data_IF_238808986082
#
_entry.id   IF_238808986082
#
_cell.length_a   1.000
_cell.length_b   1.000
_cell.length_c   1.000
_cell.angle_alpha   90.00
_cell.angle_beta   90.00
_cell.angle_gamma   90.00
#
_symmetry.space_group_name_H-M   'P 1'
#
loop_
_entity.id
_entity.type
_entity.pdbx_description
1 polymer ?
#
# COMPACT_ATOMS: atom_id res chain seq x y z
N UNK A 1 25.94 -12.65 -23.11
CA UNK A 1 26.02 -12.73 -21.58
C UNK A 1 24.66 -12.38 -21.19
N UNK A 2 23.60 -13.14 -20.42
CA UNK A 2 22.66 -12.48 -19.77
C UNK A 2 22.94 -12.06 -18.42
N UNK A 3 22.48 -10.69 -18.26
CA UNK A 3 22.54 -10.01 -17.38
C UNK A 3 21.44 -10.13 -16.41
N UNK A 4 21.45 -10.01 -15.23
CA UNK A 4 19.82 -10.15 -14.33
C UNK A 4 20.37 -9.40 -12.94
N UNK A 5 19.60 -9.10 -12.67
CA UNK A 5 19.84 -9.35 -10.98
C UNK A 5 18.19 -9.47 -10.12
N UNK A 6 18.16 -9.44 -8.75
CA UNK A 6 16.59 -9.89 -7.81
C UNK A 6 16.61 -8.79 -7.38
N UNK A 7 15.49 -8.44 -7.32
CA UNK A 7 14.16 -7.15 -6.57
C UNK A 7 13.28 -8.01 -6.09
N UNK A 8 13.27 -7.03 -5.06
CA UNK A 8 12.25 -7.66 -3.45
C UNK A 8 10.89 -7.74 -3.97
N UNK A 9 9.83 -8.47 -3.99
CA UNK A 9 8.50 -8.36 -4.22
C UNK A 9 7.86 -7.58 -3.31
N UNK A 10 6.82 -6.89 -3.43
CA UNK A 10 6.02 -5.69 -2.70
C UNK A 10 5.67 -6.56 -1.48
N UNK A 11 5.11 -7.33 -1.64
CA UNK A 11 4.72 -8.56 -0.44
C UNK A 11 5.89 -8.73 0.88
N UNK A 12 6.68 -8.09 0.21
CA UNK A 12 8.09 -8.37 1.25
C UNK A 12 8.69 -9.85 1.17
N UNK A 13 7.94 -11.15 0.79
CA UNK A 13 8.19 -12.23 0.74
C UNK A 13 8.81 -12.49 -0.69
N UNK A 14 10.33 -12.25 -0.31
CA UNK A 14 11.22 -12.98 -1.29
C UNK A 14 11.53 -12.27 -2.56
N UNK A 15 11.99 -12.57 -3.76
CA UNK A 15 12.78 -11.49 -5.15
C UNK A 15 12.11 -12.12 -6.22
N UNK A 16 12.00 -11.33 -7.23
CA UNK A 16 12.00 -11.42 -8.88
C UNK A 16 12.83 -10.88 -9.29
N UNK A 17 13.47 -12.07 -10.33
CA UNK A 17 14.80 -11.46 -11.49
C UNK A 17 14.01 -10.16 -12.46
N UNK A 18 15.46 -9.51 -12.78
CA UNK A 18 15.26 -9.19 -13.80
C UNK A 18 16.24 -9.26 -14.60
N UNK A 19 16.08 -10.02 -15.94
CA UNK A 19 17.14 -10.05 -16.69
C UNK A 19 16.91 -9.39 -17.76
N UNK A 20 18.04 -9.65 -18.69
CA UNK A 20 18.06 -8.49 -20.41
C UNK A 20 18.52 -9.68 -21.35
N UNK A 21 17.36 -9.59 -22.35
CA UNK A 21 18.09 -10.02 -23.20
C UNK A 21 18.05 -9.42 -24.50
N UNK A 22 18.50 -9.53 -25.00
CA UNK A 22 18.84 -8.80 -26.52
C UNK A 22 18.66 -7.32 -26.12
N UNK A 23 18.94 -6.38 -25.13
CA UNK A 23 19.08 -5.34 -24.87
C UNK A 23 17.67 -4.62 -23.91
N UNK A 24 16.46 -5.79 -24.08
CA UNK A 24 15.25 -5.70 -23.07
C UNK A 24 15.28 -6.10 -22.17
N UNK A 25 15.06 -5.55 -20.86
CA UNK A 25 15.04 -5.75 -19.36
C UNK A 25 13.26 -6.52 -19.27
N UNK A 26 13.17 -7.69 -18.82
CA UNK A 26 12.24 -8.46 -18.64
C UNK A 26 12.23 -8.72 -17.26
N UNK A 27 10.97 -8.72 -16.32
CA UNK A 27 10.91 -8.49 -14.97
C UNK A 27 10.08 -10.07 -14.83
N UNK A 28 10.52 -11.10 -14.11
CA UNK A 28 9.35 -12.34 -13.88
C UNK A 28 8.35 -12.32 -13.54
N UNK A 29 7.91 -11.32 -12.47
CA UNK A 29 6.10 -10.19 -12.71
C UNK A 29 5.41 -10.89 -14.03
N UNK A 30 6.12 -10.75 -15.16
CA UNK A 30 5.41 -10.15 -16.27
C UNK A 30 5.81 -8.91 -17.22
N UNK A 31 6.24 -8.24 -16.58
CA UNK A 31 6.85 -6.87 -16.88
C UNK A 31 7.91 -7.05 -17.82
N UNK A 32 7.92 -6.37 -19.24
CA UNK A 32 8.86 -6.00 -20.03
C UNK A 32 9.12 -4.99 -20.53
N UNK A 33 9.96 -3.89 -20.88
CA UNK A 33 10.01 -2.29 -21.65
C UNK A 33 10.16 -3.10 -23.06
N UNK A 34 9.48 -2.10 -23.79
CA UNK A 34 9.47 -0.60 -23.37
C UNK A 34 7.62 -0.88 -22.69
N UNK A 35 7.02 -1.81 -23.39
CA UNK A 35 5.08 -2.28 -24.02
C UNK A 35 4.62 -2.49 -22.36
N UNK A 36 5.43 -3.06 -21.37
CA UNK A 36 4.86 -3.09 -20.13
C UNK A 36 5.79 -3.10 -19.00
N UNK A 37 5.55 -2.04 -18.36
CA UNK A 37 6.54 -1.80 -17.30
C UNK A 37 5.88 -1.95 -16.17
N UNK A 38 6.36 -2.87 -15.63
CA UNK A 38 5.81 -3.36 -13.79
C UNK A 38 6.98 -2.31 -12.55
N UNK A 39 5.74 -2.36 -11.72
CA UNK A 39 6.36 -1.92 -10.51
C UNK A 39 8.22 -1.87 -9.78
N UNK A 40 8.47 -3.18 -10.50
CA UNK A 40 9.74 -3.50 -10.34
C UNK A 40 10.67 -2.99 -11.16
N UNK A 41 10.22 -3.07 -12.94
CA UNK A 41 11.29 -2.17 -13.60
C UNK A 41 10.88 -0.74 -13.53
N UNK A 42 10.20 -0.20 -12.98
CA UNK A 42 9.67 1.45 -13.08
C UNK A 42 10.68 1.74 -11.45
N UNK A 43 10.57 1.05 -10.46
CA UNK A 43 11.39 1.26 -9.28
C UNK A 43 12.69 0.92 -9.18
N UNK A 44 13.14 0.63 -9.82
CA UNK A 44 14.64 -0.03 -10.41
C UNK A 44 15.33 0.17 -11.47
N UNK A 45 15.46 0.49 -12.23
CA UNK A 45 15.31 0.55 -13.89
C UNK A 45 15.09 2.38 -14.45
N UNK A 46 13.75 2.59 -14.56
CA UNK A 46 13.45 3.78 -14.84
C UNK A 46 13.80 5.08 -13.72
N UNK A 47 14.01 4.51 -12.08
CA UNK A 47 14.02 5.49 -11.14
C UNK A 47 15.46 5.05 -10.17
N UNK A 48 16.24 4.38 -10.88
CA UNK A 48 17.28 3.42 -9.96
C UNK A 48 17.35 3.76 -8.63
N UNK A 49 16.07 3.17 -7.74
CA UNK A 49 16.24 2.90 -6.55
C UNK A 49 16.53 1.95 -6.34
N UNK A 50 17.49 1.80 -5.46
CA UNK A 50 18.27 0.59 -4.56
C UNK A 50 17.70 0.24 -3.79
N UNK A 51 16.81 0.65 -3.06
CA UNK A 51 16.00 -0.13 -2.05
C UNK A 51 15.12 -1.54 -2.60
N UNK A 52 14.45 -1.65 -3.25
CA UNK A 52 14.07 -2.71 -3.74
C UNK A 52 15.08 -3.74 -4.31
N UNK A 53 16.36 -3.99 -4.69
CA UNK A 53 17.25 -4.02 -5.09
C UNK A 53 18.30 -5.26 -3.97
N UNK A 54 18.46 -6.27 -4.31
CA UNK A 54 19.11 -7.37 -3.72
C UNK A 54 20.56 -6.70 -3.55
N UNK A 55 21.12 -6.60 -2.58
CA UNK A 55 22.00 -6.04 -1.83
C UNK A 55 23.38 -6.25 -2.69
N UNK A 56 23.55 -7.59 -2.83
CA UNK A 56 24.98 -8.36 -3.59
C UNK A 56 24.43 -7.87 -5.21
N UNK A 57 23.63 -7.76 -5.82
CA UNK A 57 23.00 -7.59 -7.44
C UNK A 57 23.15 -5.95 -7.82
N UNK A 58 23.49 -5.17 -6.67
CA UNK A 58 23.31 -3.86 -6.59
C UNK A 58 24.58 -3.46 -8.10
N UNK A 59 25.76 -4.21 -8.19
CA UNK A 59 26.68 -3.59 -9.12
C UNK A 59 25.94 -4.46 -10.46
N UNK A 60 25.64 -5.87 -10.35
CA UNK A 60 24.75 -5.92 -12.01
C UNK A 60 23.60 -5.00 -12.11
N UNK A 61 22.58 -4.35 -10.83
CA UNK A 61 21.62 -3.87 -11.38
C UNK A 61 22.26 -2.61 -12.31
N UNK A 62 23.04 -1.76 -11.89
CA UNK A 62 23.76 -0.76 -12.52
C UNK A 62 24.37 -0.96 -14.01
N UNK A 63 24.85 -2.09 -14.04
CA UNK A 63 25.13 -2.22 -15.42
C UNK A 63 23.76 -3.13 -16.32
N UNK A 64 22.88 -3.39 -15.87
CA UNK A 64 21.76 -3.81 -16.16
C UNK A 64 20.62 -2.46 -17.08
N UNK A 65 21.25 -1.05 -16.13
CA UNK A 65 21.02 -0.18 -16.81
C UNK A 65 21.20 0.59 -17.56
N UNK A 66 22.55 0.69 -17.65
CA UNK A 66 23.52 1.19 -18.56
C UNK A 66 23.24 0.34 -20.13
N UNK A 67 23.00 -0.48 -20.06
CA UNK A 67 22.86 -1.48 -20.92
C UNK A 67 21.58 -1.33 -21.53
N UNK A 68 20.36 -1.16 -21.12
CA UNK A 68 19.31 -0.92 -21.17
C UNK A 68 17.86 0.34 -21.24
N UNK A 69 18.65 1.50 -20.62
CA UNK A 69 18.41 3.05 -20.73
C UNK A 69 17.58 3.51 -21.99
N UNK A 70 18.05 3.13 -23.20
CA UNK A 70 17.66 3.47 -24.30
C UNK A 70 16.22 3.07 -24.47
N UNK A 71 16.10 1.54 -24.04
CA UNK A 71 14.58 1.48 -24.29
C UNK A 71 13.82 1.31 -23.40
N UNK A 72 13.89 1.77 -22.32
CA UNK A 72 13.44 1.99 -21.04
C UNK A 72 12.54 3.50 -20.98
N UNK A 73 13.96 4.80 -21.76
CA UNK A 73 13.21 5.88 -21.46
C UNK A 73 12.89 6.50 -23.36
N UNK A 74 12.49 4.82 -24.23
CA UNK A 74 11.57 5.02 -25.26
C UNK A 74 9.66 4.70 -24.85
N UNK A 75 9.91 3.87 -23.44
CA UNK A 75 8.73 3.50 -22.74
C UNK A 75 7.64 5.20 -22.20
N UNK A 76 6.83 4.90 -22.60
CA UNK A 76 5.64 6.23 -22.36
C UNK A 76 5.18 6.19 -21.61
N UNK A 77 5.12 5.31 -20.48
CA UNK A 77 3.91 5.39 -19.31
C UNK A 77 4.64 4.23 -17.95
N UNK A 78 4.73 4.93 -17.01
CA UNK A 78 5.09 4.55 -15.39
C UNK A 78 4.07 3.72 -15.46
N UNK A 79 3.77 2.74 -14.83
CA UNK A 79 2.93 1.78 -14.01
C UNK A 79 1.58 2.87 -12.78
N UNK A 80 0.60 2.55 -12.64
CA UNK A 80 -0.36 3.47 -12.26
C UNK A 80 -0.36 2.81 -10.15
N UNK A 81 0.26 1.46 -10.29
CA UNK A 81 -0.16 0.77 -9.33
C UNK A 81 0.21 1.23 -7.32
N UNK A 82 0.69 2.81 -7.29
CA UNK A 82 1.25 3.60 -6.00
C UNK A 82 2.28 2.87 -5.59
N UNK A 83 3.56 2.16 -6.31
CA UNK A 83 4.40 1.57 -5.49
C UNK A 83 5.41 2.47 -5.35
N UNK A 84 5.45 4.21 -5.21
CA UNK A 84 5.96 4.99 -5.22
C UNK A 84 5.59 5.54 -3.35
N UNK A 85 4.84 4.95 -3.42
CA UNK A 85 4.12 5.33 -1.70
C UNK A 85 4.88 4.26 -0.82
N UNK A 86 5.32 2.80 -0.95
CA UNK A 86 5.45 1.86 -0.14
C UNK A 86 7.18 1.76 0.07
N UNK A 87 6.43 3.14 1.08
CA UNK A 87 8.48 3.49 1.60
C UNK A 87 8.98 2.67 2.37
N UNK A 88 8.58 1.14 2.56
CA UNK A 88 9.26 -0.09 3.50
C UNK A 88 9.70 -0.52 1.82
N UNK A 89 9.30 -0.97 0.67
CA UNK A 89 9.53 -2.03 -0.11
C UNK A 89 10.87 -0.51 -0.72
N UNK A 90 10.29 0.27 -0.81
CA UNK A 90 11.46 1.16 -1.68
C UNK A 90 13.08 0.85 -0.42
N UNK A 91 12.87 0.71 0.47
CA UNK A 91 13.77 0.64 1.42
C UNK A 91 14.11 2.02 2.39
N UNK A 92 13.29 3.05 2.32
CA UNK A 92 13.56 3.99 3.50
C UNK A 92 13.44 3.49 4.74
N UNK A 93 14.56 4.18 5.63
CA UNK A 93 14.32 3.62 6.99
C UNK A 93 13.17 4.09 7.96
N UNK A 94 12.99 3.02 9.09
CA UNK A 94 11.50 3.25 9.63
C UNK A 94 11.45 4.45 10.01
N UNK A 95 10.47 5.41 9.73
CA UNK A 95 10.08 6.61 10.50
C UNK A 95 10.60 6.83 11.91
N UNK A 96 10.81 7.13 12.96
CA UNK A 96 10.12 7.46 14.06
C UNK A 96 9.29 7.55 14.27
N UNK A 97 8.55 6.72 15.41
CA UNK A 97 6.92 6.39 15.55
C UNK A 97 6.24 7.86 16.02
N UNK A 98 6.30 8.91 15.69
CA UNK A 98 5.91 10.23 15.94
C UNK A 98 4.39 10.00 15.49
N UNK A 99 3.76 9.35 15.68
CA UNK A 99 1.99 9.07 15.20
C UNK A 99 1.61 9.50 13.74
N UNK A 100 2.20 9.77 12.55
CA UNK A 100 2.21 10.24 11.31
C UNK A 100 2.13 9.52 10.30
N UNK A 101 1.14 10.19 9.04
CA UNK A 101 0.99 9.87 7.70
C UNK A 101 2.20 8.63 7.34
N UNK A 102 3.05 9.05 7.41
CA UNK A 102 4.28 8.34 6.78
C UNK A 102 4.12 6.99 7.74
N UNK A 103 4.38 7.02 8.97
CA UNK A 103 4.59 5.94 9.53
C UNK A 103 3.51 4.80 9.48
N UNK A 104 2.21 5.17 9.29
CA UNK A 104 1.35 4.37 8.93
C UNK A 104 1.65 3.35 7.87
N UNK A 105 1.80 4.73 6.46
CA UNK A 105 2.31 4.06 5.05
C UNK A 105 3.38 2.90 5.12
N UNK A 106 4.58 3.08 6.20
CA UNK A 106 5.83 2.25 5.95
C UNK A 106 5.32 1.31 6.92
N UNK A 107 4.46 1.19 7.75
CA UNK A 107 3.73 -0.40 8.44
C UNK A 107 2.60 -0.56 7.74
N UNK A 108 1.35 0.02 7.35
CA UNK A 108 0.34 -1.12 6.89
C UNK A 108 0.59 -0.88 5.24
N UNK A 109 0.97 -0.76 4.71
CA UNK A 109 1.98 -0.28 3.21
C UNK A 109 1.47 0.71 2.52
N UNK A 110 1.85 1.59 1.36
CA UNK A 110 1.85 2.33 0.41
C UNK A 110 0.32 2.86 -0.29
N UNK A 111 -0.59 2.10 -0.06
CA UNK A 111 -2.02 1.81 -0.55
C UNK A 111 -2.59 2.35 1.14
N UNK A 112 -2.23 2.61 1.95
CA UNK A 112 -2.86 2.73 3.20
C UNK A 112 -3.67 4.35 2.56
N UNK A 113 -3.76 4.89 2.10
CA UNK A 113 -4.04 6.51 1.88
C UNK A 113 -5.76 6.34 1.53
N UNK A 114 -5.55 4.67 0.20
CA UNK A 114 -6.63 5.07 -0.92
C UNK A 114 -7.71 3.92 -0.42
N UNK A 115 -7.46 2.81 0.95
CA UNK A 115 -8.21 2.18 1.54
C UNK A 115 -9.51 2.55 2.59
N UNK A 116 -10.10 1.89 2.12
CA UNK A 116 -11.96 2.63 2.83
C UNK A 116 -11.02 2.73 4.07
N UNK A 117 -12.27 4.99 4.81
CA UNK A 117 -11.98 4.70 5.67
C UNK A 117 -13.05 4.34 6.74
N UNK A 118 -12.34 3.82 8.02
CA UNK A 118 -13.60 3.90 8.97
C UNK A 118 -13.28 4.53 10.34
N UNK A 119 -14.25 4.80 11.02
CA UNK A 119 -14.46 5.42 12.35
C UNK A 119 -15.19 4.78 13.29
N UNK A 120 -14.03 4.91 15.02
CA UNK A 120 -14.91 4.19 15.80
C UNK A 120 -15.51 5.09 16.82
N UNK A 121 -16.76 4.74 17.62
CA UNK A 121 -16.87 5.49 18.72
C UNK A 121 -17.88 4.92 19.79
N UNK A 122 -17.98 5.45 20.88
CA UNK A 122 -18.16 5.21 22.31
C UNK A 122 -17.03 4.04 22.90
N UNK A 123 -17.48 3.56 23.55
CA UNK A 123 -17.33 2.25 24.55
C UNK A 123 -17.45 1.18 23.85
N UNK A 124 -15.82 0.07 23.38
CA UNK A 124 -16.17 -1.30 22.73
C UNK A 124 -16.05 -1.93 23.83
N UNK A 125 -15.67 -3.28 23.42
CA UNK A 125 -15.29 -4.64 24.04
C UNK A 125 -13.68 -4.21 24.65
N UNK A 126 -13.01 -3.67 23.83
CA UNK A 126 -11.72 -3.16 24.13
C UNK A 126 -11.29 -2.10 23.21
N UNK A 127 -10.13 -1.59 24.01
CA UNK A 127 -9.61 -0.56 23.69
C UNK A 127 -9.37 0.22 22.70
N UNK A 128 -9.89 1.30 22.07
CA UNK A 128 -9.87 2.33 20.97
C UNK A 128 -8.82 1.66 19.92
N UNK A 129 -7.55 1.48 20.59
CA UNK A 129 -6.35 1.49 19.76
C UNK A 129 -6.20 0.13 18.95
N UNK A 130 -7.01 -0.70 20.12
CA UNK A 130 -6.49 -2.14 19.40
C UNK A 130 -7.60 -1.88 18.12
N UNK A 131 -9.03 -1.75 18.35
CA UNK A 131 -9.83 -1.38 17.00
C UNK A 131 -9.15 -0.40 15.70
N UNK A 132 -8.64 0.32 16.26
CA UNK A 132 -7.53 0.98 15.04
C UNK A 132 -6.84 0.30 14.63
N UNK A 133 -6.20 -0.64 15.33
CA UNK A 133 -4.77 -1.09 14.87
C UNK A 133 -5.80 -2.65 13.83
N UNK A 134 -6.64 -3.23 14.48
CA UNK A 134 -7.19 -4.44 13.84
C UNK A 134 -7.94 -4.05 12.72
N UNK A 135 -8.60 -2.57 12.30
CA UNK A 135 -8.82 -2.20 10.90
C UNK A 135 -7.76 -2.02 9.94
N UNK A 136 -6.54 -1.57 10.59
CA UNK A 136 -5.67 -1.18 9.53
C UNK A 136 -4.83 -2.35 9.03
N UNK A 137 -5.00 -3.21 10.23
CA UNK A 137 -4.71 -4.85 9.41
C UNK A 137 -5.36 -5.74 8.79
N UNK A 138 -6.60 -5.10 8.44
CA UNK A 138 -7.49 -5.38 7.77
C UNK A 138 -8.16 -5.10 6.65
N UNK A 139 -6.95 -3.97 6.34
CA UNK A 139 -7.34 -3.19 4.86
C UNK A 139 -8.15 -1.55 5.19
N UNK A 140 -8.24 -1.51 6.10
CA UNK A 140 -9.12 -0.53 6.39
C UNK A 140 -7.90 0.81 6.81
N UNK A 141 -8.62 2.48 6.26
CA UNK A 141 -7.81 3.17 6.85
C UNK A 141 -8.61 3.54 8.09
N UNK A 142 -8.08 3.14 9.52
CA UNK A 142 -8.72 3.85 10.81
C UNK A 142 -8.79 5.13 10.94
N UNK A 143 -9.76 5.94 11.25
CA UNK A 143 -10.01 7.35 11.58
C UNK A 143 -10.67 7.61 12.81
N UNK A 144 -10.11 8.41 13.97
CA UNK A 144 -10.14 8.84 15.19
C UNK A 144 -11.44 9.92 15.26
N UNK A 145 -11.06 10.68 14.17
CA UNK A 145 -11.95 12.16 13.79
C UNK A 145 -13.00 11.74 12.81
N UNK A 146 -14.45 12.28 12.78
CA UNK A 146 -15.25 12.16 11.91
C UNK A 146 -14.56 13.33 10.71
N UNK A 147 -14.51 12.60 9.23
CA UNK A 147 -14.01 13.62 8.56
C UNK A 147 -14.70 12.93 6.92
N UNK A 148 -14.57 14.00 5.86
CA UNK A 148 -15.21 13.46 4.74
C UNK A 148 -14.47 11.91 4.30
N UNK A 149 -15.46 11.45 3.47
CA UNK A 149 -14.88 10.17 2.91
C UNK A 149 -15.15 8.89 3.77
N UNK A 150 -15.64 9.08 5.14
CA UNK A 150 -16.01 7.54 5.84
C UNK A 150 -16.68 6.57 4.97
N UNK A 151 -16.49 5.54 5.46
CA UNK A 151 -16.82 4.78 4.46
C UNK A 151 -18.28 3.83 5.69
N UNK A 152 -17.78 3.73 6.56
CA UNK A 152 -18.35 2.87 7.88
C UNK A 152 -18.14 3.71 9.14
N UNK A 153 -18.98 3.98 10.18
CA UNK A 153 -18.76 4.44 11.35
C UNK A 153 -19.13 2.77 12.14
N UNK A 154 -18.36 2.72 13.12
CA UNK A 154 -18.75 1.96 14.18
C UNK A 154 -18.93 2.49 15.35
N UNK A 155 -20.41 1.86 15.83
CA UNK A 155 -20.70 2.60 17.44
C UNK A 155 -21.11 2.14 18.41
N UNK A 156 -20.56 1.54 19.68
CA UNK A 156 -21.34 1.61 20.68
C UNK A 156 -23.11 1.31 20.66
N UNK A 157 -23.56 2.51 20.05
CA UNK A 157 -24.85 2.63 19.96
C UNK A 157 -25.21 3.17 18.82
N UNK A 158 -25.60 2.52 17.71
CA UNK A 158 -25.78 2.82 16.14
C UNK A 158 -27.09 4.02 16.74
N UNK A 159 -27.72 3.77 17.50
CA UNK A 159 -28.82 4.99 17.35
C UNK A 159 -28.44 6.59 18.32
N UNK A 160 -27.36 6.57 18.60
CA UNK A 160 -27.04 7.11 19.69
C UNK A 160 -27.07 8.92 18.70
N UNK A 161 -27.75 10.01 19.66
CA UNK A 161 -28.14 11.20 19.62
C UNK A 161 -26.14 11.79 19.62
N UNK A 162 -25.28 11.74 19.71
CA UNK A 162 -23.92 12.06 19.84
C UNK A 162 -23.44 12.81 18.14
N UNK A 163 -22.90 13.84 18.32
CA UNK A 163 -22.24 14.78 17.23
C UNK A 163 -21.83 13.63 15.97
N UNK A 164 -21.22 12.98 16.31
CA UNK A 164 -20.04 11.77 15.47
C UNK A 164 -21.44 11.01 15.01
N UNK A 165 -22.12 10.01 15.41
CA UNK A 165 -23.45 9.26 14.54
C UNK A 165 -23.95 9.95 13.74
N UNK A 166 -24.58 11.38 14.18
CA UNK A 166 -25.32 12.50 13.99
C UNK A 166 -25.20 12.82 12.79
N UNK A 167 -23.49 13.39 12.49
CA UNK A 167 -22.92 13.80 11.79
C UNK A 167 -22.70 12.73 10.23
N UNK A 168 -22.69 11.33 10.81
CA UNK A 168 -22.40 9.95 10.15
C UNK A 168 -23.76 9.94 9.41
N UNK A 169 -25.07 9.89 9.84
CA UNK A 169 -26.25 10.04 9.21
C UNK A 169 -26.54 10.54 8.80
N UNK A 170 -26.20 12.17 8.52
CA UNK A 170 -26.22 13.61 7.64
C UNK A 170 -25.94 13.46 6.78
N UNK A 171 -24.50 12.53 6.54
CA UNK A 171 -23.96 11.95 5.46
C UNK A 171 -23.96 11.08 4.97
N UNK A 172 -25.33 10.16 4.91
CA UNK A 172 -25.71 8.93 4.54
C UNK A 172 -24.79 7.78 4.75
N UNK A 173 -23.94 7.71 6.16
CA UNK A 173 -22.76 6.77 6.06
C UNK A 173 -23.12 6.00 6.88
N UNK A 174 -23.23 4.68 6.68
CA UNK A 174 -23.89 3.58 7.61
C UNK A 174 -22.89 3.03 8.76
N UNK A 175 -24.14 3.46 9.98
CA UNK A 175 -23.57 2.94 11.69
C UNK A 175 -23.50 1.71 11.91
N UNK A 176 -22.86 0.81 12.28
CA UNK A 176 -23.15 -0.69 12.58
C UNK A 176 -22.34 -0.50 14.12
N UNK A 177 -22.60 -1.52 14.81
CA UNK A 177 -22.76 -2.08 16.21
C UNK A 177 -21.01 -2.48 15.77
N UNK A 178 -20.21 -2.86 17.59
CA UNK A 178 -18.78 -3.26 17.26
C UNK A 178 -19.11 -4.52 16.81
N UNK A 179 -20.13 -5.34 17.53
CA UNK A 179 -20.39 -6.60 17.11
C UNK A 179 -20.51 -7.00 15.12
N UNK A 180 -21.02 -6.34 14.41
CA UNK A 180 -21.25 -6.11 13.16
C UNK A 180 -20.02 -5.82 12.62
N UNK A 181 -18.74 -5.13 13.03
CA UNK A 181 -17.60 -5.13 12.58
C UNK A 181 -16.74 -5.75 12.52
N UNK A 182 -17.14 -6.88 13.63
CA UNK A 182 -16.33 -8.06 13.72
C UNK A 182 -16.39 -8.99 12.02
N UNK A 183 -17.57 -9.07 11.60
CA UNK A 183 -18.33 -9.13 10.40
C UNK A 183 -17.87 -8.51 9.21
N UNK A 184 -17.42 -7.04 9.50
CA UNK A 184 -17.21 -6.69 7.97
C UNK A 184 -15.99 -6.61 7.05
N UNK A 185 -15.90 -6.73 5.62
CA UNK A 185 -15.04 -6.52 5.02
C UNK A 185 -14.86 -4.87 4.55
N UNK A 186 -13.68 -5.06 3.89
CA UNK A 186 -13.05 -3.43 3.78
C UNK A 186 -13.98 -2.79 2.03
N UNK A 187 -14.62 -3.80 1.55
CA UNK A 187 -15.58 -3.69 0.19
C UNK A 187 -17.04 -3.08 0.94
N UNK A 188 -17.30 -3.29 2.66
CA UNK A 188 -18.26 -3.18 2.70
C UNK A 188 -19.76 -3.86 3.05
N UNK A 189 -19.16 -5.29 2.61
CA UNK A 189 -19.99 -6.32 2.68
C UNK A 189 -20.09 -6.75 4.36
N UNK A 190 -21.05 -7.53 4.79
CA UNK A 190 -21.25 -8.51 6.03
C UNK A 190 -20.69 -9.50 5.70
N UNK A 191 -19.92 -10.40 6.57
CA UNK A 191 -19.68 -12.02 6.22
C UNK A 191 -20.99 -12.72 6.82
N UNK A 192 -21.73 -13.59 5.98
CA UNK A 192 -21.96 -14.43 7.00
C UNK A 192 -21.68 -15.33 7.76
#
# INVERSE_FOLDING_TARGET
MEIGFRCRKRSMDGYVTISVADGVPACECGGSAPDNICDHLAATMMMQLEGPIHPDDRVAAKLTWERTRWVLLAGRRLPQSGWDRDLRWLGYPEPEPKGGVLWLRWKYGGDYDDRPKVCFTGDGEKPRDDYLREARERGWRAVDNWQPGIKVMVASDPNSSAAKPSKARAAGVPIVSYADWERLSPDGALKE
#
